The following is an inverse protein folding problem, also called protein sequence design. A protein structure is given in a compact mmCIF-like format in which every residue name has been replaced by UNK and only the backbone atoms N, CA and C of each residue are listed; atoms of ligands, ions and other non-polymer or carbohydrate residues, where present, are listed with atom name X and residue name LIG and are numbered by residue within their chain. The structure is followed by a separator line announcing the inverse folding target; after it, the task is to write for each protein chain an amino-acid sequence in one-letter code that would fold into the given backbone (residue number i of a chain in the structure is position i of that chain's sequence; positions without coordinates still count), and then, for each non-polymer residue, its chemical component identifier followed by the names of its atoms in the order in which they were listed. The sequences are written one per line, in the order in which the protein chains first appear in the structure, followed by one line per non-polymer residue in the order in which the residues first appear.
data_IF_116986422302
#
_entry.id   IF_116986422302
#
_cell.length_a   1.000
_cell.length_b   1.000
_cell.length_c   1.000
_cell.angle_alpha   90.00
_cell.angle_beta   90.00
_cell.angle_gamma   90.00
#
_symmetry.space_group_name_H-M   'P 1'
#
loop_
_entity.id
_entity.type
_entity.pdbx_description
1 polymer ?
#
# COMPACT_ATOMS: atom_id res chain seq x y z
N UNK A 1 4.48 -0.01 17.88
CA UNK A 1 3.46 -0.39 16.22
C UNK A 1 3.91 -0.57 15.06
N UNK A 2 3.44 -0.89 13.98
CA UNK A 2 3.80 -1.04 12.91
C UNK A 2 3.79 0.06 11.96
N UNK A 3 4.21 0.63 11.15
CA UNK A 3 3.95 1.97 10.73
C UNK A 3 3.14 1.33 8.56
N UNK A 4 2.29 2.12 8.14
CA UNK A 4 1.44 1.71 7.34
C UNK A 4 1.45 3.17 6.50
N UNK A 5 2.25 3.48 5.42
CA UNK A 5 1.83 4.68 4.43
C UNK A 5 0.91 4.07 3.81
N UNK A 6 -0.50 4.70 3.50
CA UNK A 6 -1.25 4.56 2.52
C UNK A 6 -1.00 5.30 1.85
N UNK A 7 -1.13 5.74 0.44
CA UNK A 7 -1.45 6.70 -1.07
C UNK A 7 -2.43 6.14 -1.83
N UNK A 8 -3.25 7.08 -2.13
CA UNK A 8 -4.45 6.98 -2.62
C UNK A 8 -5.08 8.07 -3.06
N UNK A 9 -5.11 8.24 -4.42
CA UNK A 9 -6.06 10.08 -4.72
C UNK A 9 -7.32 10.44 -4.56
N UNK A 10 -8.05 9.06 -4.12
CA UNK A 10 -9.41 9.11 -3.65
C UNK A 10 -8.90 9.37 -2.02
N UNK A 11 -9.96 10.59 -1.29
CA UNK A 11 -9.56 10.63 0.23
C UNK A 11 -10.29 10.00 0.66
N UNK A 12 -11.56 9.37 0.21
CA UNK A 12 -12.39 8.24 0.75
C UNK A 12 -11.72 6.67 1.45
N UNK A 13 -11.27 6.58 0.35
CA UNK A 13 -10.01 5.65 0.85
C UNK A 13 -9.07 5.75 1.42
N UNK A 14 -8.40 6.09 1.92
CA UNK A 14 -7.10 6.88 2.64
C UNK A 14 -7.86 6.66 3.83
N UNK A 15 -9.11 8.02 4.16
CA UNK A 15 -9.61 7.89 5.08
C UNK A 15 -10.30 6.26 5.82
N UNK A 16 -11.07 5.79 5.38
CA UNK A 16 -11.37 5.00 6.05
C UNK A 16 -10.20 3.74 5.85
N UNK A 17 -9.40 3.19 4.88
CA UNK A 17 -8.34 2.55 5.79
C UNK A 17 -7.39 2.80 6.74
N UNK A 18 -7.42 4.30 6.90
CA UNK A 18 -6.50 4.67 7.93
C UNK A 18 -7.65 4.14 9.33
N UNK A 19 -8.75 4.79 9.15
CA UNK A 19 -9.51 4.47 10.31
C UNK A 19 -9.57 3.28 10.99
N UNK A 20 -10.05 1.77 9.58
CA UNK A 20 -9.72 0.92 10.33
C UNK A 20 -8.19 -0.03 10.80
N UNK A 21 -7.36 0.52 9.92
CA UNK A 21 -6.30 0.15 10.70
C UNK A 21 -5.61 0.05 12.00
N UNK A 22 -5.86 1.58 12.23
CA UNK A 22 -5.47 2.28 13.53
C UNK A 22 -6.34 1.63 14.70
N UNK A 23 -7.95 1.07 14.15
CA UNK A 23 -8.77 0.53 14.82
C UNK A 23 -7.91 -0.51 15.63
N UNK A 24 -7.55 -1.37 15.22
CA UNK A 24 -7.29 -2.60 15.46
C UNK A 24 -5.32 -2.67 16.45
N UNK A 25 -5.25 -1.07 16.68
CA UNK A 25 -4.52 -0.99 17.90
C UNK A 25 -3.09 -1.70 17.41
N UNK A 26 -2.69 -2.15 16.11
CA UNK A 26 -1.54 -2.87 15.75
C UNK A 26 -0.58 -1.90 14.93
N UNK A 27 -1.36 -0.49 14.41
CA UNK A 27 -0.75 -0.02 13.60
C UNK A 27 -0.82 1.47 13.46
N UNK A 28 0.42 2.18 13.22
CA UNK A 28 0.11 3.64 13.33
C UNK A 28 0.07 3.99 11.51
N UNK A 29 -0.85 4.78 11.38
CA UNK A 29 -0.89 4.72 9.93
C UNK A 29 -0.54 6.78 9.57
N UNK A 30 0.29 6.83 8.39
CA UNK A 30 -0.29 8.24 7.33
C UNK A 30 -0.75 7.89 6.30
N UNK A 31 -2.00 8.59 5.73
CA UNK A 31 -2.16 8.66 4.22
C UNK A 31 -1.39 9.85 3.43
N UNK A 32 -1.23 9.77 2.46
CA UNK A 32 -1.03 11.39 1.28
C UNK A 32 -1.90 10.56 0.05
N UNK A 33 -2.67 11.87 -0.90
CA UNK A 33 -3.49 11.51 -1.70
C UNK A 33 -2.58 12.07 -3.43
N UNK A 34 -1.39 12.25 -3.06
CA UNK A 34 -0.62 11.80 -4.54
C UNK A 34 0.66 11.21 -4.02
N UNK A 35 1.46 10.79 -5.22
CA UNK A 35 2.41 10.56 -5.39
C UNK A 35 3.67 10.64 -4.86
N UNK A 36 3.93 12.31 -5.19
CA UNK A 36 4.89 12.97 -4.97
C UNK A 36 4.93 13.65 -3.03
N UNK A 37 3.89 13.44 -2.59
CA UNK A 37 3.85 13.92 -1.19
C UNK A 37 4.23 12.08 -0.63
N UNK A 38 3.46 11.08 -1.25
CA UNK A 38 4.17 10.05 -0.91
C UNK A 38 5.12 9.31 -0.32
N UNK A 39 5.93 9.63 -1.92
CA UNK A 39 7.37 9.63 -1.62
C UNK A 39 7.87 10.48 -0.29
N UNK A 40 7.64 11.68 -0.36
CA UNK A 40 8.28 12.57 0.60
C UNK A 40 8.09 11.84 2.09
N UNK A 41 6.20 11.55 2.60
CA UNK A 41 6.54 11.26 3.87
C UNK A 41 6.82 9.69 4.00
N UNK A 42 7.43 8.88 2.91
CA UNK A 42 7.84 7.46 3.15
C UNK A 42 9.48 8.17 3.49
N UNK A 43 10.56 9.11 3.02
CA UNK A 43 11.73 9.49 3.58
C UNK A 43 11.65 9.88 5.30
N UNK A 44 10.53 9.97 6.09
CA UNK A 44 10.42 10.65 7.15
C UNK A 44 10.04 9.47 7.59
N UNK A 45 8.73 9.31 7.36
CA UNK A 45 8.02 8.24 8.28
C UNK A 45 8.88 7.08 8.65
N UNK A 46 9.23 6.66 7.58
CA UNK A 46 10.01 5.35 7.17
C UNK A 46 9.24 4.54 7.53
N UNK A 47 8.14 3.96 6.90
CA UNK A 47 6.90 2.99 7.06
C UNK A 47 7.86 1.05 7.11
N UNK A 48 6.61 0.60 7.04
CA UNK A 48 7.13 -0.22 7.38
C UNK A 48 6.44 -1.26 6.19
N UNK A 49 5.69 -0.83 5.91
CA UNK A 49 4.89 -1.51 4.42
C UNK A 49 4.36 -0.05 3.64
N UNK A 50 3.81 -0.57 2.32
CA UNK A 50 3.33 1.13 1.75
C UNK A 50 2.02 0.54 1.05
N UNK A 51 0.91 0.92 1.31
CA UNK A 51 -0.40 0.86 0.28
C UNK A 51 -0.34 1.26 -0.51
N UNK A 52 -0.15 1.16 -2.13
CA UNK A 52 -0.41 2.00 -2.65
C UNK A 52 -1.14 1.84 -4.07
N UNK A 53 -2.17 2.86 -4.37
CA UNK A 53 -2.71 2.74 -5.20
C UNK A 53 -1.88 3.16 -6.93
N UNK A 54 -2.61 2.04 -7.72
CA UNK A 54 -1.70 2.19 -8.75
C UNK A 54 -1.65 3.07 -10.10
N UNK A 55 -3.06 3.74 -9.46
CA UNK A 55 -3.60 4.94 -10.46
C UNK A 55 -3.84 6.23 -10.35
N UNK A 56 -3.25 6.98 -10.38
CA UNK A 56 -3.23 8.68 -9.94
C UNK A 56 -2.78 9.64 -10.85
N UNK A 57 -3.24 10.89 -10.26
CA UNK A 57 -2.97 11.72 -11.17
C UNK A 57 -1.89 12.15 -11.87
N UNK A 58 -0.73 12.16 -10.34
CA UNK A 58 0.37 13.09 -11.06
C UNK A 58 1.86 12.14 -10.97
N UNK A 59 2.11 11.27 -10.09
CA UNK A 59 2.87 10.15 -9.92
C UNK A 59 2.22 9.47 -9.78
N UNK A 60 2.28 8.15 -10.85
CA UNK A 60 1.21 6.71 -10.92
C UNK A 60 2.04 5.54 -9.80
N UNK A 61 1.60 4.78 -9.22
CA UNK A 61 1.74 3.96 -8.28
C UNK A 61 3.23 3.42 -9.07
N UNK A 62 3.33 2.40 -10.29
CA UNK A 62 4.56 2.11 -10.52
C UNK A 62 5.40 3.51 -10.82
N UNK A 63 5.43 4.42 -10.96
CA UNK A 63 6.73 5.24 -11.04
C UNK A 63 6.54 5.61 -9.88
N UNK A 64 5.86 5.42 -8.28
CA UNK A 64 6.01 5.88 -7.08
C UNK A 64 6.98 4.54 -6.51
N UNK A 65 6.53 3.51 -7.10
CA UNK A 65 7.20 1.94 -6.60
C UNK A 65 8.65 2.16 -7.08
N UNK A 66 8.63 2.68 -8.38
CA UNK A 66 10.06 2.33 -8.94
C UNK A 66 11.11 3.56 -8.17
N UNK A 67 10.43 4.62 -7.66
CA UNK A 67 11.56 5.48 -7.13
C UNK A 67 11.94 5.13 -5.94
N UNK A 68 10.24 4.10 -4.96
CA UNK A 68 11.40 3.45 -3.71
C UNK A 68 12.02 2.87 -3.69
N UNK A 69 11.74 1.53 -4.93
CA UNK A 69 12.76 0.51 -4.89
C UNK A 69 14.50 1.29 -5.05
N UNK A 70 14.49 2.50 -5.31
CA UNK A 70 15.79 3.14 -6.10
C UNK A 70 16.03 3.36 -5.11
N UNK A 71 15.69 3.71 -3.67
CA UNK A 71 16.49 4.64 -2.92
C UNK A 71 16.47 3.45 -2.06
N UNK A 72 17.96 4.09 -1.56
CA UNK A 72 18.82 3.53 -0.51
C UNK A 72 17.75 3.26 0.92
N UNK A 73 17.06 4.13 1.18
CA UNK A 73 16.00 4.55 2.53
C UNK A 73 15.34 3.82 2.55
N UNK A 74 15.10 2.99 1.14
CA UNK A 74 13.20 2.57 1.08
C UNK A 74 13.12 1.36 0.52
N UNK A 75 13.98 1.14 -0.47
CA UNK A 75 14.27 -0.04 -1.46
C UNK A 75 13.55 -1.41 -0.54
N UNK A 76 13.75 -1.43 0.89
CA UNK A 76 13.23 -2.56 1.32
C UNK A 76 11.86 -2.65 2.13
N UNK A 77 11.22 -1.57 1.85
CA UNK A 77 10.08 -1.34 2.24
C UNK A 77 9.09 -2.29 1.52
N UNK A 78 8.40 -3.19 2.07
CA UNK A 78 7.26 -4.05 1.17
C UNK A 78 6.06 -2.92 0.59
N UNK A 79 6.00 -2.95 -0.63
CA UNK A 79 4.41 -2.20 -0.68
C UNK A 79 3.73 -3.69 -1.61
N UNK A 80 2.70 -3.05 -1.28
CA UNK A 80 0.89 -3.90 -1.40
C UNK A 80 0.27 -2.71 -2.66
N UNK A 81 0.20 -3.41 -4.03
CA UNK A 81 -0.93 -2.34 -4.54
C UNK A 81 -2.64 -2.55 -4.35
N UNK A 82 -2.84 -1.39 -4.36
CA UNK A 82 -4.70 -1.27 -4.27
C UNK A 82 -4.93 -0.98 -6.14
N UNK A 83 -5.81 -1.86 -6.40
CA UNK A 83 -5.94 -1.53 -7.71
C UNK A 83 -7.97 -1.86 -7.93
N UNK A 84 -8.04 -1.03 -8.85
CA UNK A 84 -9.90 -1.06 -9.49
C UNK A 84 -9.39 -1.12 -10.74
N UNK A 85 -8.44 -1.46 -11.42
CA UNK A 85 -8.34 -1.95 -12.61
C UNK A 85 -7.95 -3.02 -12.99
N UNK A 86 -7.64 -4.37 -11.85
CA UNK A 86 -7.63 -5.41 -12.00
C UNK A 86 -9.05 -6.41 -10.67
N UNK A 87 -9.54 -7.03 -11.61
CA UNK A 87 -10.44 -8.11 -10.80
C UNK A 87 -10.12 -8.63 -9.38
N UNK A 88 -10.72 -8.65 -8.60
CA UNK A 88 -10.90 -9.53 -7.25
C UNK A 88 -10.17 -11.17 -8.01
N UNK A 89 -10.55 -11.78 -8.97
CA UNK A 89 -10.73 -12.93 -10.01
C UNK A 89 -9.42 -12.83 -10.21
N UNK A 90 -8.35 -11.93 -11.18
CA UNK A 90 -7.58 -11.67 -11.66
C UNK A 90 -6.51 -11.98 -10.55
N UNK A 91 -6.70 -11.08 -9.14
CA UNK A 91 -5.44 -11.00 -8.57
C UNK A 91 -5.68 -12.50 -7.83
N UNK A 92 -6.46 -13.44 -7.65
CA UNK A 92 -6.94 -14.63 -6.94
C UNK A 92 -6.35 -15.85 -8.03
N UNK A 93 -6.17 -15.38 -9.18
CA UNK A 93 -5.55 -16.69 -10.63
C UNK A 93 -4.49 -16.00 -10.13
N UNK A 94 -4.08 -14.64 -9.78
CA UNK A 94 -1.94 -14.81 -9.96
C UNK A 94 -1.46 -14.77 -8.68
N UNK A 95 -2.38 -15.41 -7.65
CA UNK A 95 -1.98 -15.75 -6.10
C UNK A 95 -1.81 -14.44 -5.01
N UNK A 96 -2.36 -13.41 -6.01
CA UNK A 96 -2.49 -12.67 -5.22
C UNK A 96 -0.86 -11.55 -5.92
N UNK A 97 -0.21 -11.85 -6.54
CA UNK A 97 0.77 -11.31 -7.11
C UNK A 97 1.15 -10.98 -8.43
N UNK A 98 0.84 -10.07 -8.82
CA UNK A 98 1.33 -9.06 -10.17
C UNK A 98 2.48 -8.67 -11.00
N UNK A 99 3.21 -8.68 -11.49
CA UNK A 99 4.30 -8.19 -11.79
C UNK A 99 5.71 -8.24 -10.56
N UNK A 100 5.72 -9.18 -9.50
CA UNK A 100 6.42 -8.97 -8.40
C UNK A 100 6.28 -8.29 -7.69
N UNK A 101 4.63 -7.84 -7.19
CA UNK A 101 4.10 -6.73 -6.12
C UNK A 101 2.90 -7.18 -5.77
N UNK A 102 2.75 -7.73 -4.63
CA UNK A 102 1.40 -8.34 -4.44
C UNK A 102 0.01 -7.18 -4.71
N UNK A 103 -0.97 -7.66 -5.09
CA UNK A 103 -2.26 -6.76 -4.98
C UNK A 103 -3.04 -7.32 -4.06
N UNK A 104 -4.26 -5.71 -3.74
CA UNK A 104 -5.19 -6.25 -3.48
C UNK A 104 -6.52 -5.46 -4.29
N UNK A 105 -7.50 -6.23 -5.09
CA UNK A 105 -8.68 -5.21 -5.85
C UNK A 105 -9.43 -4.64 -4.99
N UNK A 106 -9.73 -3.28 -5.51
CA UNK A 106 -10.91 -2.58 -4.86
C UNK A 106 -12.46 -3.16 -5.54
N UNK A 107 -13.40 -2.37 -4.61
CA UNK A 107 -13.31 -2.71 -3.40
C UNK A 107 -13.03 -3.54 -2.50
N UNK A 108 -12.40 -3.11 -1.22
CA UNK A 108 -11.81 -3.96 0.02
C UNK A 108 -13.28 -4.74 0.29
N UNK A 109 -13.62 -5.50 0.20
CA UNK A 109 -14.85 -5.75 0.66
C UNK A 109 -14.40 -7.35 1.96
N UNK A 110 -13.77 -7.43 2.00
CA UNK A 110 -13.06 -8.11 3.53
C UNK A 110 -11.74 -8.01 3.97
N UNK A 111 -11.92 -6.97 5.20
CA UNK A 111 -10.89 -6.04 5.70
C UNK A 111 -10.19 -7.30 6.40
N UNK A 112 -10.11 -8.91 6.66
CA UNK A 112 -9.58 -9.68 7.04
C UNK A 112 -8.27 -10.09 6.22
N UNK A 113 -8.54 -10.12 4.53
CA UNK A 113 -7.93 -10.07 3.68
C UNK A 113 -6.81 -9.40 3.95
N UNK A 114 -7.23 -7.94 3.67
CA UNK A 114 -6.08 -6.67 3.94
C UNK A 114 -5.20 -6.85 4.90
N UNK A 115 -5.54 -7.49 6.22
CA UNK A 115 -4.74 -7.57 7.13
C UNK A 115 -3.84 -8.89 7.08
N UNK A 116 -4.13 -9.96 6.49
CA UNK A 116 -3.60 -10.92 6.20
C UNK A 116 -2.75 -10.71 5.35
N UNK A 117 -2.44 -9.52 4.15
CA UNK A 117 -1.79 -9.36 3.37
C UNK A 117 -0.53 -8.43 4.17
N UNK A 118 -1.28 -7.82 4.97
CA UNK A 118 -0.30 -6.76 5.34
C UNK A 118 0.66 -7.06 5.95
N UNK A 119 0.35 -8.07 7.47
CA UNK A 119 1.34 -9.19 8.21
C UNK A 119 2.13 -9.75 7.34
N UNK A 120 1.83 -10.58 6.15
CA UNK A 120 2.37 -11.15 5.85
C UNK A 120 3.36 -10.74 4.53
N UNK A 121 3.31 -9.69 4.20
CA UNK A 121 4.34 -8.65 3.57
C UNK A 121 5.52 -8.21 4.85
N UNK A 122 5.06 -7.89 5.43
CA UNK A 122 5.73 -7.37 6.78
C UNK A 122 6.87 -7.96 7.29
N UNK A 123 6.26 -9.47 7.63
CA UNK A 123 6.85 -10.80 7.89
C UNK A 123 8.09 -11.05 7.11
N UNK A 124 7.62 -10.93 5.56
CA UNK A 124 8.78 -11.37 4.62
C UNK A 124 9.95 -10.44 4.50
N UNK A 125 9.76 -9.18 4.88
CA UNK A 125 10.93 -8.06 4.91
C UNK A 125 11.69 -7.90 5.60
N UNK A 126 10.67 -8.66 7.16
CA UNK A 126 11.63 -8.01 8.61
C UNK A 126 12.50 -9.47 8.28
#
# INVERSE_FOLDING_TARGET
MKKILVVDDEKNITTLLRAFLEDTGRYQVRTENSGEAGYQTALQFHPDLILLDVMMGDLNGDGLADRIKNDPLLRKTPIVFLTGIVTKKEVEENDGVIGGYPYIAKPILVLRELLDCIEANIRKSG
#
